data_IF_119026801973
#
_entry.id   IF_119026801973
#
_cell.length_a   1.000
_cell.length_b   1.000
_cell.length_c   1.000
_cell.angle_alpha   90.00
_cell.angle_beta   90.00
_cell.angle_gamma   90.00
#
_symmetry.space_group_name_H-M   'P 1'
#
loop_
_entity.id
_entity.type
_entity.pdbx_description
1 polymer ?
#
# COMPACT_ATOMS: atom_id res chain seq x y z
N UNK A 1 0.28 0.23 -10.68
CA UNK A 1 0.30 -1.37 -10.38
C UNK A 1 -0.56 -1.23 -9.44
N UNK A 2 -1.21 -2.47 -9.01
CA UNK A 2 -1.95 -2.90 -7.58
C UNK A 2 -1.69 -4.58 -7.63
N UNK A 3 -1.60 -4.75 -6.30
CA UNK A 3 -1.61 -6.25 -5.90
C UNK A 3 -2.36 -6.42 -4.53
N UNK A 4 -2.77 -7.50 -4.67
CA UNK A 4 -3.48 -8.52 -2.97
C UNK A 4 -2.09 -9.23 -2.66
N UNK A 5 -1.26 -8.82 -1.51
CA UNK A 5 -0.39 -9.82 -1.11
C UNK A 5 -0.64 -10.54 -1.01
N UNK A 6 -2.07 -10.80 -0.06
CA UNK A 6 -2.13 -11.68 1.44
C UNK A 6 -1.40 -11.91 2.29
N UNK A 7 -0.26 -11.48 2.78
CA UNK A 7 0.81 -11.16 3.27
C UNK A 7 1.94 -10.30 2.81
N UNK A 8 2.62 -9.81 3.43
CA UNK A 8 3.18 -8.36 2.44
C UNK A 8 5.16 -9.53 2.58
N UNK A 9 5.16 -10.67 3.71
CA UNK A 9 6.43 -11.02 3.85
C UNK A 9 6.78 -12.12 2.67
N UNK A 10 5.91 -13.02 2.59
CA UNK A 10 5.59 -13.66 1.32
C UNK A 10 5.81 -13.23 0.37
N UNK A 11 5.27 -12.11 -0.15
CA UNK A 11 5.23 -11.35 -1.35
C UNK A 11 6.50 -10.29 -1.51
N UNK A 12 7.31 -9.92 -0.84
CA UNK A 12 8.25 -8.33 -0.92
C UNK A 12 9.36 -8.74 -2.08
N UNK A 13 9.75 -9.81 -1.96
CA UNK A 13 10.98 -9.98 -3.09
C UNK A 13 10.20 -9.98 -4.58
N UNK A 14 9.14 -10.43 -5.00
CA UNK A 14 8.10 -10.25 -6.27
C UNK A 14 7.85 -8.84 -6.50
N UNK A 15 7.21 -8.62 -5.76
CA UNK A 15 7.24 -7.33 -5.38
C UNK A 15 7.61 -6.19 -5.75
N UNK A 16 9.28 -6.13 -5.27
CA UNK A 16 10.79 -5.44 -5.58
C UNK A 16 10.65 -5.87 -7.09
N UNK A 17 10.76 -6.78 -7.57
CA UNK A 17 11.35 -7.46 -8.71
C UNK A 17 10.29 -6.97 -9.97
N UNK A 18 9.26 -6.61 -9.79
CA UNK A 18 8.09 -5.91 -10.38
C UNK A 18 8.36 -4.53 -10.53
N UNK A 19 8.25 -3.79 -9.41
CA UNK A 19 8.55 -2.25 -9.29
C UNK A 19 10.28 -1.98 -9.75
N UNK A 20 11.20 -2.52 -9.70
CA UNK A 20 12.06 -2.64 -10.53
C UNK A 20 12.00 -2.94 -12.13
N UNK A 21 11.45 -3.48 -12.60
CA UNK A 21 11.04 -4.39 -14.15
C UNK A 21 10.24 -2.89 -15.15
N UNK A 22 8.88 -2.97 -13.50
CA UNK A 22 8.20 -1.97 -14.26
C UNK A 22 8.26 -0.33 -14.30
N UNK A 23 8.51 0.33 -13.32
CA UNK A 23 8.93 1.48 -12.58
C UNK A 23 7.63 2.22 -12.61
N UNK A 24 6.91 1.69 -11.83
CA UNK A 24 5.17 2.43 -11.31
C UNK A 24 5.35 3.43 -11.26
N UNK A 25 4.77 4.51 -11.47
CA UNK A 25 4.70 5.57 -10.59
C UNK A 25 3.69 5.77 -9.30
N UNK A 26 2.95 4.76 -9.02
CA UNK A 26 2.14 4.35 -8.21
C UNK A 26 2.03 2.93 -8.03
N UNK A 27 1.64 2.59 -6.61
CA UNK A 27 1.83 1.18 -6.19
C UNK A 27 0.60 0.90 -5.06
N UNK A 28 -0.04 0.20 -5.79
CA UNK A 28 -1.41 -0.05 -4.32
C UNK A 28 -1.32 -1.30 -4.00
N UNK A 29 -1.18 -1.99 -2.75
CA UNK A 29 -1.29 -2.71 -2.24
C UNK A 29 -2.46 -3.01 -0.71
N UNK A 30 -2.86 -4.18 -0.93
CA UNK A 30 -3.61 -4.66 -0.07
C UNK A 30 -3.77 -6.18 0.59
N UNK A 31 -4.27 -5.89 1.84
CA UNK A 31 -4.39 -7.28 2.78
C UNK A 31 -2.83 -7.51 2.94
N UNK A 32 -1.83 -6.91 3.75
CA UNK A 32 -0.50 -6.95 4.19
C UNK A 32 -0.92 -7.40 5.49
N UNK A 33 -1.60 -7.64 5.76
CA UNK A 33 -1.92 -8.23 7.35
C UNK A 33 -2.89 -9.62 7.22
N UNK A 34 -2.54 -10.74 7.20
CA UNK A 34 -3.54 -11.95 7.37
C UNK A 34 -4.83 -11.88 8.47
N UNK A 35 -5.25 -12.30 8.65
CA UNK A 35 -6.74 -12.24 9.52
C UNK A 35 -6.22 -13.14 10.44
N UNK A 36 -4.82 -13.76 10.86
CA UNK A 36 -4.26 -13.91 12.16
C UNK A 36 -2.90 -13.96 12.13
N UNK A 37 -2.61 -12.26 12.03
CA UNK A 37 -1.39 -11.98 12.28
C UNK A 37 -0.71 -12.04 13.87
N UNK A 38 -0.29 -12.86 13.31
CA UNK A 38 0.99 -13.01 14.95
C UNK A 38 1.99 -11.70 15.45
N UNK A 39 2.20 -11.44 14.12
CA UNK A 39 3.73 -10.56 14.31
C UNK A 39 2.96 -8.89 13.67
N UNK A 40 3.92 -8.00 14.32
CA UNK A 40 3.00 -6.77 13.57
C UNK A 40 4.15 -5.90 12.57
N UNK A 41 3.69 -5.88 11.94
CA UNK A 41 4.31 -5.07 10.82
C UNK A 41 4.89 -4.11 10.74
N UNK A 42 6.03 -3.59 10.80
CA UNK A 42 6.84 -2.38 11.36
C UNK A 42 6.52 -1.77 9.59
N UNK A 43 7.00 -0.14 9.52
CA UNK A 43 7.01 0.80 8.45
C UNK A 43 8.34 0.54 7.61
N UNK A 44 9.19 0.39 8.83
CA UNK A 44 10.67 -0.09 7.99
C UNK A 44 10.56 -1.00 7.22
N UNK A 45 9.63 -2.38 7.15
CA UNK A 45 9.48 -3.64 6.53
C UNK A 45 9.28 -3.10 5.06
N UNK A 46 8.41 -2.16 5.09
CA UNK A 46 7.44 -2.06 4.19
C UNK A 46 8.14 -0.57 3.20
N UNK A 47 8.76 0.08 3.57
CA UNK A 47 9.69 0.95 2.79
C UNK A 47 10.61 0.68 1.06
N UNK A 48 10.29 1.27 0.08
CA UNK A 48 10.52 1.29 -0.95
C UNK A 48 11.60 1.98 -1.42
N UNK A 49 12.01 2.07 -2.03
CA UNK A 49 13.59 3.49 -2.29
C UNK A 49 12.20 4.08 -3.36
N UNK A 50 12.97 5.34 -3.92
CA UNK A 50 12.21 5.87 -4.41
C UNK A 50 11.25 6.51 -4.66
N UNK A 51 10.21 5.81 -3.52
CA UNK A 51 8.24 5.99 -3.51
C UNK A 51 8.24 6.69 -1.85
N UNK A 52 7.19 7.88 -1.68
CA UNK A 52 6.34 8.08 -0.62
C UNK A 52 5.46 6.88 -0.45
N UNK A 53 5.18 6.42 0.87
CA UNK A 53 4.72 5.68 1.93
C UNK A 53 3.72 6.15 2.09
N UNK A 54 2.35 5.83 2.46
CA UNK A 54 1.06 6.36 2.91
C UNK A 54 0.08 4.72 3.36
N UNK A 55 0.02 4.55 4.37
CA UNK A 55 -0.53 3.31 4.72
C UNK A 55 -0.94 3.22 6.20
N UNK A 56 -2.32 1.94 6.39
CA UNK A 56 -3.23 2.26 7.48
C UNK A 56 -2.81 0.68 8.75
N UNK A 57 -1.40 1.02 8.39
CA UNK A 57 -1.09 -0.07 9.55
C UNK A 57 -1.45 -0.31 11.04
N UNK A 58 -1.52 1.24 11.53
CA UNK A 58 -1.91 1.01 13.02
C UNK A 58 -3.28 0.88 13.35
N UNK A 59 -4.03 0.51 12.39
CA UNK A 59 -5.30 -0.07 12.66
C UNK A 59 -5.63 -1.63 12.84
N UNK A 60 -6.41 -1.45 13.66
CA UNK A 60 -6.30 -3.06 14.11
C UNK A 60 -7.55 -3.47 13.18
N UNK A 61 -8.67 -2.99 13.09
CA UNK A 61 -9.41 -3.13 12.11
C UNK A 61 -9.29 -3.55 10.80
N UNK A 62 -8.59 -3.20 9.77
CA UNK A 62 -8.17 -3.78 8.33
C UNK A 62 -7.42 -4.79 8.28
N UNK A 63 -6.99 -4.93 7.41
CA UNK A 63 -5.95 -6.13 6.44
C UNK A 63 -4.83 -5.07 6.12
N UNK A 64 -4.35 -3.72 6.57
CA UNK A 64 -3.48 -3.28 6.17
C UNK A 64 -3.76 -2.68 4.57
N UNK A 65 -4.11 -1.55 3.94
CA UNK A 65 -3.34 -1.15 2.64
C UNK A 65 -1.97 -0.05 2.77
N UNK A 66 -1.56 0.09 1.87
CA UNK A 66 -0.22 0.19 1.64
C UNK A 66 -0.30 1.22 -0.23
N UNK A 67 -0.47 2.02 0.21
CA UNK A 67 -0.01 3.21 -1.07
C UNK A 67 1.50 3.92 -1.19
N UNK A 68 2.06 3.48 -2.67
CA UNK A 68 3.08 4.09 -3.09
C UNK A 68 2.75 5.25 -3.65
N UNK A 69 3.95 5.88 -4.05
CA UNK A 69 3.94 6.94 -5.50
C UNK A 69 4.86 7.71 -5.24
N UNK A 70 5.33 7.30 -6.36
CA UNK A 70 6.56 7.49 -6.35
C UNK A 70 7.07 9.42 -6.38
N UNK A 71 8.28 9.56 -6.06
CA UNK A 71 8.31 11.26 -5.36
C UNK A 71 8.68 12.16 -5.67
N UNK A 72 9.12 11.86 -7.28
CA UNK A 72 9.10 12.69 -8.42
C UNK A 72 7.27 13.55 -8.56
N UNK A 73 6.36 12.88 -8.34
CA UNK A 73 4.95 13.43 -8.33
C UNK A 73 4.81 14.13 -7.21
N UNK A 74 5.66 14.37 -5.99
CA UNK A 74 5.16 14.75 -4.50
C UNK A 74 4.10 14.75 -4.35
N UNK A 75 3.76 13.58 -3.96
CA UNK A 75 2.74 12.94 -3.03
C UNK A 75 2.47 14.03 -1.68
N UNK A 76 0.91 14.06 -1.34
CA UNK A 76 0.87 14.61 0.15
C UNK A 76 -0.69 14.77 0.45
N UNK A 77 -0.76 14.07 1.66
CA UNK A 77 -2.22 13.75 2.32
C UNK A 77 -2.85 15.06 2.23
N UNK A 78 -3.74 14.81 1.61
CA UNK A 78 -4.68 16.19 1.82
C UNK A 78 -5.76 15.86 2.98
N UNK A 79 -5.78 16.64 4.29
CA UNK A 79 -6.31 16.09 5.39
C UNK A 79 -7.78 16.64 5.12
N UNK A 80 -8.10 17.68 4.50
CA UNK A 80 -9.12 19.24 4.34
C UNK A 80 -9.65 18.92 3.13
N UNK A 81 -10.09 17.61 2.88
CA UNK A 81 -11.16 17.10 1.63
C UNK A 81 -12.61 17.15 2.18
N UNK A 82 -13.12 18.08 1.87
CA UNK A 82 -14.71 18.13 1.98
C UNK A 82 -15.54 16.95 1.47
N UNK A 83 -15.29 16.42 1.43
CA UNK A 83 -15.85 14.92 0.08
C UNK A 83 -16.59 13.84 1.27
N UNK A 84 -18.03 13.98 1.07
CA UNK A 84 -18.73 12.93 1.94
C UNK A 84 -18.12 11.66 0.47
N UNK A 85 -17.01 10.68 0.77
CA UNK A 85 -16.39 9.73 -0.11
C UNK A 85 -17.60 8.51 0.31
N UNK A 86 -18.74 8.83 -0.53
CA UNK A 86 -19.34 7.37 -1.51
C UNK A 86 -18.77 6.01 -2.12
N UNK A 87 -17.84 5.28 -1.18
CA UNK A 87 -17.22 4.19 -1.94
C UNK A 87 -18.31 3.64 -2.54
N UNK A 88 -17.83 3.49 -4.24
CA UNK A 88 -18.56 2.91 -4.88
C UNK A 88 -17.79 2.20 -5.79
N UNK A 89 -18.26 0.43 -5.92
CA UNK A 89 -17.08 -0.41 -6.87
C UNK A 89 -18.28 -0.37 -8.26
N UNK A 90 -17.43 0.39 -9.48
CA UNK A 90 -17.88 -0.47 -10.94
C UNK A 90 -17.40 -1.16 -11.05
N UNK A 91 -18.43 -2.35 -11.42
CA UNK A 91 -17.71 -3.83 -12.26
C UNK A 91 -18.54 -3.73 -13.31
N UNK A 92 -17.84 -3.65 -14.38
CA UNK A 92 -18.22 -4.45 -16.25
C UNK A 92 -18.51 -5.92 -15.69
#
# INVERSE_FOLDING_TARGET
MYSNVDTFRTKKAELLTLVELLKPAIIGLNELKPKNCMYQLQECELTIEGYEMFHTLETERNRGICLYAHRDLKPSVCEHLNCDFLESVFVD
#
